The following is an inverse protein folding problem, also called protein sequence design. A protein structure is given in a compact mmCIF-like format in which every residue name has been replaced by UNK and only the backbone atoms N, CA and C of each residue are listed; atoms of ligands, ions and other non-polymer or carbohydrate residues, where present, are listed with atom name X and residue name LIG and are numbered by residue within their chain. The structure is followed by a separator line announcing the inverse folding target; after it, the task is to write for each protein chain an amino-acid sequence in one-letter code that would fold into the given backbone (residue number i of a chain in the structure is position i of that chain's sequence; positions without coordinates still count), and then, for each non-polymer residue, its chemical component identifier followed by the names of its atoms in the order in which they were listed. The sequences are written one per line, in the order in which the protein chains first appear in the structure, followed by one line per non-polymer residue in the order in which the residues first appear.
data_IF_017165969499
#
_entry.id   IF_017165969499
#
_cell.length_a   1.000
_cell.length_b   1.000
_cell.length_c   1.000
_cell.angle_alpha   90.00
_cell.angle_beta   90.00
_cell.angle_gamma   90.00
#
_symmetry.space_group_name_H-M   'P 1'
#
loop_
_entity.id
_entity.type
_entity.pdbx_description
1 polymer ?
#
# COMPACT_ATOMS: atom_id res chain seq x y z
N UNK A 1 43.90 81.37 13.79
CA UNK A 1 42.37 80.24 12.56
C UNK A 1 43.09 79.24 12.24
N UNK A 2 42.54 77.96 12.67
CA UNK A 2 41.35 77.89 13.71
C UNK A 2 41.37 76.72 14.25
N UNK A 3 41.48 76.61 15.35
CA UNK A 3 41.73 74.87 16.24
C UNK A 3 40.28 74.04 16.30
N UNK A 4 40.54 72.67 15.63
CA UNK A 4 39.40 71.83 16.19
C UNK A 4 39.60 70.51 16.52
N UNK A 5 39.21 70.07 18.00
CA UNK A 5 39.29 69.24 19.07
C UNK A 5 38.30 68.02 18.15
N UNK A 6 38.75 66.49 18.70
CA UNK A 6 37.55 65.75 18.33
C UNK A 6 38.29 64.04 18.67
N UNK A 7 37.53 64.65 20.38
CA UNK A 7 37.28 63.44 21.16
C UNK A 7 37.67 61.87 20.98
N UNK A 8 37.82 60.97 21.67
CA UNK A 8 38.09 59.52 21.84
C UNK A 8 36.67 58.75 22.09
N UNK A 9 36.73 57.97 20.85
CA UNK A 9 35.37 56.94 21.76
C UNK A 9 35.97 55.37 21.90
N UNK A 10 36.12 55.47 23.05
CA UNK A 10 36.09 54.00 23.57
C UNK A 10 34.98 53.52 23.32
N UNK A 11 34.97 52.41 22.24
CA UNK A 11 33.94 50.82 22.07
C UNK A 11 34.78 49.85 23.07
N UNK A 12 33.97 49.75 23.71
CA UNK A 12 33.59 48.24 25.01
C UNK A 12 32.61 47.22 24.60
N UNK A 13 33.86 46.37 23.28
CA UNK A 13 33.09 45.10 22.64
C UNK A 13 33.13 44.15 23.82
N UNK A 14 31.42 43.99 23.73
CA UNK A 14 30.81 43.10 24.60
C UNK A 14 30.80 41.54 23.55
N UNK A 15 31.45 40.73 24.30
CA UNK A 15 31.80 39.05 23.81
C UNK A 15 30.62 38.03 23.93
N UNK A 16 29.46 38.06 23.22
CA UNK A 16 28.22 37.12 23.44
C UNK A 16 29.16 35.82 23.48
N UNK A 17 28.96 35.24 24.31
CA UNK A 17 28.74 33.08 23.95
C UNK A 17 27.81 32.66 23.14
N UNK A 18 27.87 32.15 22.54
CA UNK A 18 26.67 31.16 21.91
C UNK A 18 26.46 30.15 22.27
N UNK A 19 25.63 28.83 23.00
CA UNK A 19 25.63 28.21 23.57
C UNK A 19 26.04 27.07 21.78
N UNK A 20 27.09 26.36 22.14
CA UNK A 20 26.69 25.21 20.96
C UNK A 20 25.91 24.36 21.33
N UNK A 21 24.70 24.15 20.54
CA UNK A 21 24.20 23.18 20.61
C UNK A 21 24.70 21.50 20.01
N UNK A 22 24.81 20.96 21.28
CA UNK A 22 25.61 19.56 21.28
C UNK A 22 24.50 18.51 19.90
N UNK A 23 24.81 18.68 18.72
CA UNK A 23 24.08 17.88 17.95
C UNK A 23 24.71 16.14 18.16
N UNK A 24 23.70 16.02 18.78
CA UNK A 24 23.26 14.15 19.38
C UNK A 24 24.01 13.16 18.36
N UNK A 25 24.41 12.34 18.55
CA UNK A 25 24.94 11.52 17.30
C UNK A 25 23.35 10.78 16.68
N UNK A 26 24.29 10.51 15.21
CA UNK A 26 22.92 10.24 14.02
C UNK A 26 22.65 8.98 14.62
N UNK A 27 21.36 8.47 15.14
CA UNK A 27 20.94 7.87 15.57
C UNK A 27 20.74 6.31 14.08
N UNK A 28 21.66 5.58 14.41
CA UNK A 28 21.56 4.28 13.13
C UNK A 28 20.31 4.04 13.11
N UNK A 29 20.35 3.34 11.98
CA UNK A 29 19.29 2.87 11.20
C UNK A 29 18.70 1.27 12.30
N UNK A 30 17.48 1.18 12.89
CA UNK A 30 17.12 -0.02 13.23
C UNK A 30 17.14 -1.12 12.50
N UNK A 31 18.37 -1.62 12.92
CA UNK A 31 18.74 -2.98 12.44
C UNK A 31 17.54 -4.00 12.56
N UNK A 32 16.67 -4.07 12.06
CA UNK A 32 15.58 -5.30 12.40
C UNK A 32 13.90 -4.80 12.69
N UNK A 33 13.89 -3.51 11.72
CA UNK A 33 12.61 -3.14 11.66
C UNK A 33 11.38 -3.98 11.33
N UNK A 34 10.65 -4.90 11.98
CA UNK A 34 10.03 -5.74 11.50
C UNK A 34 8.59 -5.39 11.72
N UNK A 35 8.18 -3.79 11.97
CA UNK A 35 6.72 -3.48 11.57
C UNK A 35 6.57 -2.36 10.61
N UNK A 36 5.52 -2.68 10.06
CA UNK A 36 5.09 -1.66 9.20
C UNK A 36 4.99 0.00 9.54
N UNK A 37 5.67 0.81 8.46
CA UNK A 37 6.40 2.44 8.49
C UNK A 37 5.44 3.28 7.52
N UNK A 38 5.16 4.26 7.53
CA UNK A 38 4.67 5.43 6.75
C UNK A 38 6.21 5.60 5.91
N UNK A 39 6.23 5.62 4.66
CA UNK A 39 7.51 6.59 3.91
C UNK A 39 7.03 8.07 4.38
N UNK A 40 8.12 8.71 4.34
CA UNK A 40 9.16 9.91 4.64
C UNK A 40 8.39 10.84 4.22
N UNK A 41 7.19 10.81 2.69
CA UNK A 41 6.18 11.42 2.26
C UNK A 41 4.88 11.43 2.78
N UNK A 42 4.91 10.24 3.43
CA UNK A 42 3.79 9.66 4.15
C UNK A 42 2.46 9.81 3.04
N UNK A 43 2.67 9.25 1.35
CA UNK A 43 1.65 8.35 0.76
C UNK A 43 1.63 7.16 0.85
N UNK A 44 2.38 6.43 0.85
CA UNK A 44 3.00 5.10 1.40
C UNK A 44 3.39 4.44 2.46
N UNK A 45 2.79 3.12 2.59
CA UNK A 45 3.04 2.72 4.05
C UNK A 45 4.60 1.08 3.43
N UNK A 46 5.70 1.29 4.09
CA UNK A 46 6.57 0.31 3.75
C UNK A 46 6.62 -1.49 4.53
N UNK A 47 6.73 -2.21 3.97
CA UNK A 47 6.68 -3.27 4.78
C UNK A 47 8.46 -3.62 4.77
N UNK A 48 8.94 -3.52 5.66
CA UNK A 48 10.63 -4.18 6.13
C UNK A 48 11.22 -5.82 5.83
N UNK A 49 9.51 -6.50 5.84
CA UNK A 49 9.87 -7.67 6.09
C UNK A 49 9.52 -8.31 4.10
N UNK A 50 9.17 -7.89 3.92
CA UNK A 50 8.24 -7.73 2.45
C UNK A 50 8.78 -7.44 1.35
N UNK A 51 9.99 -5.93 1.55
CA UNK A 51 10.49 -5.28 0.88
C UNK A 51 9.42 -4.26 -0.05
N UNK A 52 8.31 -4.23 0.11
CA UNK A 52 7.38 -3.79 -0.17
C UNK A 52 6.43 -2.67 -0.15
N UNK A 53 6.22 -1.34 -0.46
CA UNK A 53 5.81 -0.28 -0.40
C UNK A 53 4.19 -0.38 -0.80
N UNK A 54 3.66 0.13 0.53
CA UNK A 54 1.59 -0.26 0.02
C UNK A 54 1.45 1.49 0.19
N UNK A 55 0.43 1.43 -1.33
CA UNK A 55 -0.33 2.96 -1.14
C UNK A 55 -1.34 3.11 0.27
N UNK A 56 -1.18 3.98 0.33
CA UNK A 56 -1.69 4.44 1.79
C UNK A 56 -3.64 4.46 1.81
N UNK A 57 -3.66 5.01 0.57
CA UNK A 57 -5.20 5.32 0.42
C UNK A 57 -5.39 3.80 -0.70
N UNK A 58 -6.53 3.37 -0.51
CA UNK A 58 -7.71 2.71 -2.04
C UNK A 58 -7.37 3.85 -2.89
N UNK A 59 -7.75 2.91 -4.18
CA UNK A 59 -7.55 4.05 -5.75
C UNK A 59 -8.63 4.27 -4.92
N UNK A 60 -8.76 5.64 -5.68
CA UNK A 60 -10.07 6.51 -5.79
C UNK A 60 -9.80 7.39 -4.63
N UNK A 61 -9.96 7.59 -3.49
CA UNK A 61 -9.25 8.10 -2.31
C UNK A 61 -7.85 8.80 -2.42
N UNK A 62 -7.91 10.09 -1.91
CA UNK A 62 -6.59 11.02 -1.74
C UNK A 62 -6.20 10.86 -0.14
N UNK A 63 -5.23 11.24 -0.32
CA UNK A 63 -3.87 11.26 1.22
C UNK A 63 -4.22 13.11 1.15
N UNK A 64 -4.63 13.28 2.78
CA UNK A 64 -4.52 14.28 2.93
C UNK A 64 -3.60 15.14 3.65
N UNK A 65 -2.51 14.12 3.83
CA UNK A 65 -1.14 14.97 5.29
C UNK A 65 -1.74 14.11 6.52
N UNK A 66 -3.14 13.56 6.65
CA UNK A 66 -3.85 12.87 7.56
C UNK A 66 -4.36 11.86 8.27
N UNK A 67 -5.47 11.63 6.72
CA UNK A 67 -6.47 10.73 6.12
C UNK A 67 -6.80 10.59 5.15
N UNK A 68 -6.88 9.35 4.43
CA UNK A 68 -7.32 9.13 3.54
C UNK A 68 -9.19 9.77 3.16
N UNK A 69 -9.26 10.80 1.95
CA UNK A 69 -10.20 11.32 1.99
C UNK A 69 -11.03 10.93 0.35
N UNK A 70 -12.41 11.38 0.06
CA UNK A 70 -12.88 10.83 -1.00
C UNK A 70 -13.62 9.59 -1.17
N UNK A 71 -13.56 9.16 -2.13
CA UNK A 71 -14.42 7.90 -2.14
C UNK A 71 -13.66 6.65 -2.86
N UNK A 72 -13.62 5.10 -2.21
CA UNK A 72 -12.59 4.37 -2.75
C UNK A 72 -14.14 3.95 -4.41
N UNK A 73 -12.74 3.84 -5.57
CA UNK A 73 -13.49 3.03 -6.51
C UNK A 73 -13.49 1.74 -6.30
N UNK A 74 -14.94 1.08 -6.51
CA UNK A 74 -15.26 -0.01 -6.52
C UNK A 74 -14.75 -0.81 -8.13
N UNK A 75 -14.03 -1.83 -8.28
CA UNK A 75 -13.66 -1.85 -9.86
C UNK A 75 -13.66 -3.61 -9.94
N UNK A 76 -14.02 -3.61 -11.18
CA UNK A 76 -13.99 -5.29 -11.63
C UNK A 76 -12.39 -5.51 -11.43
N UNK A 77 -12.00 -7.09 -11.73
CA UNK A 77 -11.18 -7.80 -11.39
C UNK A 77 -9.94 -6.56 -12.53
N UNK A 78 -10.61 -6.94 -14.16
CA UNK A 78 -9.75 -6.41 -15.03
C UNK A 78 -9.40 -4.57 -15.09
N UNK A 79 -10.62 -4.19 -14.77
CA UNK A 79 -10.00 -2.59 -14.17
C UNK A 79 -9.32 -2.30 -13.17
N UNK A 80 -9.11 -3.08 -12.51
CA UNK A 80 -8.49 -2.60 -11.29
C UNK A 80 -6.75 -3.17 -11.34
N UNK A 81 -6.80 -4.30 -12.47
CA UNK A 81 -5.59 -4.80 -13.16
C UNK A 81 -5.22 -3.41 -14.22
N UNK A 82 -5.77 -3.12 -14.91
CA UNK A 82 -5.45 -1.68 -15.94
C UNK A 82 -5.01 -0.57 -14.94
N UNK A 83 -5.70 -0.83 -14.00
CA UNK A 83 -6.07 0.91 -12.79
C UNK A 83 -3.75 0.70 -12.62
N UNK A 84 -4.02 -0.22 -11.92
CA UNK A 84 -2.49 -0.63 -11.45
C UNK A 84 -1.13 -1.03 -12.53
N UNK A 85 -1.46 -0.99 -13.92
CA UNK A 85 -0.62 -0.56 -14.86
C UNK A 85 -0.94 0.94 -15.34
N UNK A 86 -1.91 2.06 -15.51
CA UNK A 86 -1.93 2.89 -15.46
C UNK A 86 -0.95 3.55 -14.47
N UNK A 87 -0.92 3.58 -13.19
CA UNK A 87 -0.74 4.11 -12.04
C UNK A 87 1.31 3.73 -12.37
N UNK A 88 1.31 2.83 -12.70
CA UNK A 88 2.90 2.51 -12.54
C UNK A 88 3.20 3.12 -13.92
N UNK A 89 2.76 3.34 -15.01
CA UNK A 89 3.25 4.60 -15.91
C UNK A 89 3.47 5.85 -15.32
N UNK A 90 2.61 5.93 -14.73
CA UNK A 90 2.00 7.56 -14.33
C UNK A 90 3.18 8.25 -12.97
N UNK A 91 3.65 7.16 -11.86
CA UNK A 91 4.79 7.44 -10.77
C UNK A 91 6.21 6.62 -11.09
N UNK A 92 5.78 5.96 -12.49
CA UNK A 92 7.76 5.38 -12.44
C UNK A 92 7.29 4.05 -11.40
N UNK A 93 6.77 3.46 -10.71
CA UNK A 93 7.23 2.40 -9.63
C UNK A 93 6.17 1.40 -10.04
N UNK A 94 6.85 -0.16 -10.34
CA UNK A 94 5.91 -1.13 -10.74
C UNK A 94 4.85 -1.47 -9.56
N UNK A 95 3.49 -0.43 -9.78
CA UNK A 95 2.33 -1.01 -8.93
C UNK A 95 1.56 -1.81 -9.90
N UNK A 96 1.59 -2.71 -8.61
CA UNK A 96 0.37 -4.19 -8.92
C UNK A 96 -0.37 -4.33 -7.94
N UNK A 97 -1.61 -5.21 -8.24
CA UNK A 97 -2.43 -5.79 -7.31
C UNK A 97 -1.72 -6.64 -6.12
N UNK A 98 -1.88 -6.91 -5.05
CA UNK A 98 -1.11 -7.30 -4.07
C UNK A 98 -2.17 -9.34 -3.87
N UNK A 99 -0.42 -10.06 -3.76
CA UNK A 99 -1.10 -11.48 -3.63
C UNK A 99 -2.08 -11.66 -2.56
N UNK A 100 -2.73 -12.53 -2.30
CA UNK A 100 -3.72 -12.88 -1.19
C UNK A 100 -3.01 -12.75 0.29
N UNK A 101 -1.80 -13.94 -0.07
CA UNK A 101 -0.87 -13.57 1.36
C UNK A 101 -0.65 -12.32 1.54
N UNK A 102 0.16 -11.26 0.84
CA UNK A 102 0.31 -10.05 1.15
C UNK A 102 -0.81 -9.27 1.94
N UNK A 103 -2.03 -9.06 1.06
CA UNK A 103 -3.55 -8.45 2.06
C UNK A 103 -3.08 -9.45 2.87
N UNK A 104 -3.43 -10.36 3.24
CA UNK A 104 -3.44 -11.34 4.40
C UNK A 104 -2.39 -10.61 5.75
N UNK A 105 -1.41 -10.36 5.39
CA UNK A 105 -0.61 -9.97 6.37
C UNK A 105 -0.86 -8.52 7.13
N UNK A 106 -1.53 -7.72 6.37
CA UNK A 106 -1.93 -6.64 6.74
C UNK A 106 -3.07 -6.21 7.84
N UNK A 107 -3.59 -7.20 7.98
CA UNK A 107 -4.71 -7.92 8.85
C UNK A 107 -4.18 -8.05 10.06
N UNK A 108 -4.57 -7.48 11.56
CA UNK A 108 -4.21 -7.93 12.21
C UNK A 108 -5.01 -8.45 13.10
N UNK A 109 -5.05 -10.08 13.04
CA UNK A 109 -6.54 -10.76 13.36
C UNK A 109 -5.97 -11.12 14.66
N UNK A 110 -5.31 -10.29 15.88
CA UNK A 110 -5.23 -10.74 17.17
C UNK A 110 -5.86 -9.16 17.56
N UNK A 111 -6.19 -7.91 16.84
CA UNK A 111 -6.51 -6.95 17.63
C UNK A 111 -8.49 -7.14 17.56
N UNK A 112 -9.03 -6.13 18.05
CA UNK A 112 -10.34 -6.18 18.67
C UNK A 112 -10.91 -4.84 18.46
N UNK A 113 -11.60 -5.12 17.21
CA UNK A 113 -12.08 -5.66 16.18
C UNK A 113 -10.44 -6.40 15.59
N UNK A 114 -10.85 -7.57 14.71
CA UNK A 114 -9.84 -7.40 13.57
C UNK A 114 -9.48 -6.71 13.03
N UNK A 115 -8.63 -6.64 11.68
CA UNK A 115 -8.60 -5.37 10.71
C UNK A 115 -7.50 -4.52 10.52
N UNK A 116 -7.44 -4.31 9.67
CA UNK A 116 -6.23 -3.17 9.64
C UNK A 116 -5.79 -2.42 10.06
N UNK A 117 -4.88 -1.78 10.41
CA UNK A 117 -3.94 -0.94 11.76
C UNK A 117 -4.75 0.52 10.57
N UNK A 118 -5.56 1.51 11.69
CA UNK A 118 -5.98 2.53 11.24
C UNK A 118 -5.23 3.66 11.41
N UNK A 119 -3.90 3.52 11.77
CA UNK A 119 -3.07 4.75 11.52
C UNK A 119 -2.15 4.70 10.81
N UNK A 120 -1.87 3.40 10.27
CA UNK A 120 -1.21 3.39 8.79
C UNK A 120 -2.23 3.69 7.64
N UNK A 121 -3.07 2.89 7.86
CA UNK A 121 -4.50 3.11 6.77
C UNK A 121 -5.79 3.76 7.07
N UNK A 122 -5.20 4.97 6.96
CA UNK A 122 -6.77 5.63 7.94
C UNK A 122 -7.87 5.63 7.04
N UNK A 123 -9.02 5.73 7.14
CA UNK A 123 -10.37 5.46 6.31
C UNK A 123 -10.74 4.84 5.67
N UNK A 124 -9.95 2.99 5.57
CA UNK A 124 -9.88 2.22 4.53
C UNK A 124 -11.36 1.94 4.56
N UNK A 125 -11.76 1.81 3.85
CA UNK A 125 -13.17 0.86 3.79
C UNK A 125 -12.81 -1.01 4.02
N UNK A 126 -13.58 -1.17 4.74
CA UNK A 126 -14.02 -3.12 5.60
C UNK A 126 -14.29 -3.78 4.29
N UNK A 127 -14.17 -4.96 4.59
CA UNK A 127 -14.83 -5.48 3.83
C UNK A 127 -14.01 -6.29 2.48
N UNK A 128 -14.04 -7.12 1.25
CA UNK A 128 -13.42 -7.43 0.13
C UNK A 128 -12.87 -6.98 -0.73
N UNK A 129 -11.22 -6.95 -0.60
CA UNK A 129 -9.90 -6.30 -1.49
C UNK A 129 -9.92 -7.36 -2.69
N UNK A 130 -9.70 -6.66 -3.95
CA UNK A 130 -9.01 -7.69 -4.80
C UNK A 130 -7.53 -7.84 -4.66
N UNK A 131 -7.09 -9.38 -4.96
CA UNK A 131 -5.80 -9.95 -4.52
C UNK A 131 -5.30 -10.38 -6.29
N UNK A 132 -4.08 -9.65 -5.98
CA UNK A 132 -3.65 -10.05 -8.02
C UNK A 132 -3.02 -12.13 -7.87
N UNK A 133 -3.48 -12.86 -6.77
CA UNK A 133 -3.44 -13.94 -7.02
C UNK A 133 -4.25 -14.54 -8.57
N UNK A 134 -3.56 -15.48 -8.80
CA UNK A 134 -4.01 -16.49 -10.22
C UNK A 134 -5.24 -17.23 -9.48
N UNK A 135 -6.53 -17.72 -10.10
CA UNK A 135 -7.01 -18.65 -10.11
C UNK A 135 -6.34 -20.24 -11.21
N UNK A 136 -6.14 -21.02 -9.85
CA UNK A 136 -5.18 -21.80 -11.01
C UNK A 136 -5.99 -22.80 -10.40
N UNK A 137 -7.77 -23.34 -10.86
CA UNK A 137 -8.05 -24.20 -10.46
C UNK A 137 -8.03 -25.57 -11.89
N UNK A 138 -7.05 -26.46 -11.54
CA UNK A 138 -7.13 -27.41 -12.45
C UNK A 138 -8.40 -28.55 -12.10
N UNK A 139 -9.68 -28.52 -12.86
CA UNK A 139 -10.17 -29.32 -12.52
C UNK A 139 -10.23 -30.89 -13.27
N UNK A 140 -10.24 -31.88 -12.91
CA UNK A 140 -9.84 -33.21 -13.27
C UNK A 140 -11.06 -33.34 -13.93
N UNK A 141 -11.09 -33.23 -15.28
CA UNK A 141 -12.57 -33.67 -16.21
C UNK A 141 -11.77 -35.36 -16.67
N UNK A 142 -12.82 -35.74 -16.71
CA UNK A 142 -12.85 -37.22 -17.82
C UNK A 142 -12.47 -36.83 -18.94
N UNK A 143 -11.75 -37.10 -19.96
CA UNK A 143 -11.99 -36.49 -21.29
C UNK A 143 -13.31 -37.63 -22.08
N UNK A 144 -13.17 -38.11 -21.55
CA UNK A 144 -14.24 -39.50 -22.19
C UNK A 144 -15.70 -39.28 -22.03
N UNK A 145 -16.12 -38.13 -20.99
CA UNK A 145 -17.28 -37.77 -21.02
C UNK A 145 -17.81 -36.91 -22.13
N UNK A 146 -18.71 -37.17 -23.11
CA UNK A 146 -19.40 -36.66 -23.92
C UNK A 146 -20.19 -35.58 -23.52
N UNK A 147 -20.82 -35.33 -22.76
CA UNK A 147 -21.77 -34.29 -21.51
C UNK A 147 -20.29 -33.15 -21.50
N UNK A 148 -19.24 -33.21 -21.33
CA UNK A 148 -18.42 -32.11 -20.88
C UNK A 148 -17.70 -31.34 -22.48
N UNK A 149 -18.04 -32.34 -23.92
CA UNK A 149 -17.85 -31.57 -24.95
C UNK A 149 -19.10 -30.40 -25.06
N UNK A 150 -20.26 -30.83 -25.00
CA UNK A 150 -21.40 -30.51 -24.48
C UNK A 150 -21.53 -28.97 -24.00
N UNK A 151 -21.20 -29.09 -23.10
CA UNK A 151 -21.20 -28.01 -22.13
C UNK A 151 -19.34 -27.27 -21.98
N UNK A 152 -18.78 -27.16 -23.02
CA UNK A 152 -17.38 -27.02 -23.39
C UNK A 152 -16.30 -26.91 -22.16
N UNK A 153 -16.68 -28.44 -21.67
CA UNK A 153 -15.32 -28.18 -20.44
C UNK A 153 -14.14 -29.13 -21.39
N UNK A 154 -13.49 -28.59 -21.48
CA UNK A 154 -11.70 -29.23 -21.72
C UNK A 154 -11.35 -29.86 -20.90
N UNK A 155 -9.90 -30.40 -21.41
CA UNK A 155 -8.62 -31.21 -20.43
C UNK A 155 -8.18 -30.55 -19.15
N UNK A 156 -8.72 -29.38 -19.11
CA UNK A 156 -8.48 -28.45 -17.55
C UNK A 156 -9.25 -27.80 -17.08
N UNK A 157 -10.71 -28.49 -17.32
CA UNK A 157 -12.18 -28.05 -16.68
C UNK A 157 -11.95 -26.45 -16.43
N UNK A 158 -12.72 -25.66 -17.26
CA UNK A 158 -13.09 -24.50 -16.54
C UNK A 158 -13.77 -23.56 -17.39
N UNK A 159 -14.53 -22.87 -17.73
CA UNK A 159 -15.24 -21.87 -18.34
C UNK A 159 -15.56 -21.17 -16.52
N UNK A 160 -16.00 -21.74 -15.81
CA UNK A 160 -16.19 -21.02 -14.13
C UNK A 160 -15.00 -20.50 -13.78
N UNK A 161 -14.01 -21.53 -13.35
CA UNK A 161 -12.92 -20.38 -12.51
C UNK A 161 -12.04 -19.84 -13.33
N UNK A 162 -12.21 -19.87 -14.44
CA UNK A 162 -11.82 -18.59 -15.62
C UNK A 162 -12.67 -16.97 -15.13
N UNK A 163 -13.60 -17.35 -14.83
CA UNK A 163 -14.17 -16.46 -14.30
C UNK A 163 -14.58 -15.76 -13.23
N UNK A 164 -13.83 -16.50 -12.31
CA UNK A 164 -13.71 -16.35 -10.69
C UNK A 164 -12.01 -15.81 -10.77
N UNK A 165 -12.01 -14.97 -9.22
CA UNK A 165 -10.58 -14.33 -9.07
C UNK A 165 -10.78 -14.51 -7.45
N UNK A 166 -9.63 -13.98 -7.01
CA UNK A 166 -8.91 -14.00 -5.33
C UNK A 166 -9.21 -12.59 -5.04
N UNK A 167 -9.80 -12.67 -3.59
CA UNK A 167 -9.86 -11.65 -2.43
C UNK A 167 -9.52 -11.87 -1.23
N UNK A 168 -9.67 -10.60 -0.65
CA UNK A 168 -9.31 -10.51 0.80
C UNK A 168 -10.18 -10.11 1.38
N UNK A 169 -11.20 -10.57 2.40
CA UNK A 169 -11.78 -9.55 3.52
C UNK A 169 -10.64 -8.91 4.17
N UNK A 170 -11.10 -7.69 4.86
CA UNK A 170 -9.90 -6.96 5.32
C UNK A 170 -9.89 -6.72 7.01
N UNK A 171 -11.19 -7.01 7.06
CA UNK A 171 -11.91 -6.90 8.62
C UNK A 171 -11.81 -8.56 9.18
N UNK A 172 -11.51 -9.74 8.42
CA UNK A 172 -11.21 -10.94 9.27
C UNK A 172 -9.61 -11.83 8.76
N UNK A 173 -9.38 -10.73 7.50
CA UNK A 173 -8.12 -11.62 6.84
C UNK A 173 -8.04 -13.00 6.10
N UNK A 174 -9.85 -13.44 6.08
CA UNK A 174 -10.09 -14.59 5.18
C UNK A 174 -9.91 -14.40 3.92
N UNK A 175 -9.94 -15.06 2.76
CA UNK A 175 -9.09 -15.05 1.77
C UNK A 175 -10.34 -16.30 0.89
N UNK A 176 -10.95 -15.38 0.03
CA UNK A 176 -11.97 -16.67 -1.16
C UNK A 176 -11.10 -16.57 -2.71
N UNK A 177 -11.32 -17.66 -3.33
CA UNK A 177 -11.10 -18.00 -4.32
C UNK A 177 -12.19 -17.73 -5.58
N UNK A 178 -13.29 -17.63 -5.40
CA UNK A 178 -14.81 -18.08 -5.80
C UNK A 178 -15.38 -16.28 -6.11
N UNK A 179 -14.79 -15.47 -6.28
CA UNK A 179 -15.53 -14.39 -6.44
C UNK A 179 -15.32 -13.94 -7.83
N UNK A 180 -16.65 -13.74 -8.25
CA UNK A 180 -17.03 -13.39 -9.92
C UNK A 180 -15.69 -11.81 -10.11
N UNK A 181 -15.30 -12.51 -11.48
CA UNK A 181 -14.28 -10.79 -11.33
C UNK A 181 -15.08 -10.15 -12.17
N UNK A 182 -16.31 -10.10 -11.97
CA UNK A 182 -16.93 -8.72 -12.76
C UNK A 182 -17.67 -8.17 -11.23
N UNK A 183 -17.69 -8.34 -9.77
CA UNK A 183 -17.75 -8.40 -9.11
C UNK A 183 -16.84 -6.86 -9.10
N UNK A 184 -17.48 -5.80 -8.17
CA UNK A 184 -16.72 -4.51 -8.02
C UNK A 184 -16.29 -4.28 -6.70
N UNK A 185 -14.80 -4.51 -6.16
CA UNK A 185 -14.35 -4.73 -4.77
C UNK A 185 -13.15 -3.16 -5.15
N UNK A 186 -13.12 -2.74 -3.81
CA UNK A 186 -11.48 -1.67 -3.33
C UNK A 186 -10.94 -2.39 -4.14
N UNK A 187 -9.83 -1.85 -4.28
CA UNK A 187 -8.40 -2.26 -4.64
C UNK A 187 -7.03 -0.99 -3.61
N UNK A 188 -5.89 -2.01 -3.36
CA UNK A 188 -5.28 -1.30 -2.35
C UNK A 188 -4.08 -1.84 -3.25
N UNK A 189 -2.98 -1.13 -3.68
CA UNK A 189 -1.73 -1.27 -4.90
C UNK A 189 -0.89 -1.36 -3.85
N UNK A 190 0.87 -2.40 -4.42
CA UNK A 190 1.51 -2.33 -4.07
C UNK A 190 2.38 -2.57 -4.73
N UNK A 191 3.74 -1.74 -4.67
CA UNK A 191 4.97 -2.12 -5.40
C UNK A 191 6.21 -2.45 -4.58
N UNK A 192 7.31 -2.80 -5.52
CA UNK A 192 8.96 -3.04 -4.48
C UNK A 192 9.31 -2.39 -3.91
N UNK A 193 10.02 -2.14 -2.92
CA UNK A 193 10.83 -1.05 -1.69
C UNK A 193 12.13 -0.70 -2.34
N UNK A 194 12.62 -0.35 -3.61
CA UNK A 194 13.63 -0.01 -4.38
C UNK A 194 15.17 -0.06 -3.22
#
# INVERSE_FOLDING_TARGET
MKTLNCVAALLLGSFAVAPTLAAGPPSAPPTGATALTPTADGSGVLDPRARTVWARCVEGMQWSGSTCSGRALLLTRAEATARAKARSTADGHAWRLPRSLELRRLVNKQATPPGVDAQLFPAAPGGMYWSGTANVRQLSVNPYNYGNIENGLTKGGTRLAALEGWAVDMDTGEAFGDISRASKLPVRLVHGAD
#
